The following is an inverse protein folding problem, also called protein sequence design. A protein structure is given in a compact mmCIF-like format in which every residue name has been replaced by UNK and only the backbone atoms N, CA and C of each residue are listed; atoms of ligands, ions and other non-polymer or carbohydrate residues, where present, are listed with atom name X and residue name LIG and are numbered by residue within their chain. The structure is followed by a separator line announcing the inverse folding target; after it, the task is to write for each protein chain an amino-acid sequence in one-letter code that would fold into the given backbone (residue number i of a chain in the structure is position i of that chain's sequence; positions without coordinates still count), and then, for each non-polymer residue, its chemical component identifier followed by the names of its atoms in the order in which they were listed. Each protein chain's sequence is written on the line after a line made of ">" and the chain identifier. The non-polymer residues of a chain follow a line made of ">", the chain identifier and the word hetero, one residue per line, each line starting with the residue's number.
data_IF_195367351149
#
_entry.id   IF_195367351149
#
_cell.length_a   1.000
_cell.length_b   1.000
_cell.length_c   1.000
_cell.angle_alpha   90.00
_cell.angle_beta   90.00
_cell.angle_gamma   90.00
#
_symmetry.space_group_name_H-M   'P 1'
#
loop_
_entity.id
_entity.type
_entity.pdbx_description
1 polymer ?
#
# COMPACT_ATOMS: atom_id res chain seq x y z
N UNK A 1 -19.20 -99.87 -10.58
CA UNK A 1 -18.68 -99.77 -12.06
C UNK A 1 -17.00 -99.16 -11.76
N UNK A 2 -16.20 -99.31 -11.74
CA UNK A 2 -14.89 -98.73 -11.41
C UNK A 2 -14.42 -98.03 -12.29
N UNK A 3 -14.06 -97.20 -12.47
CA UNK A 3 -14.40 -95.61 -13.33
C UNK A 3 -12.71 -96.13 -14.01
N UNK A 4 -13.09 -96.50 -15.15
CA UNK A 4 -11.69 -96.74 -16.00
C UNK A 4 -10.02 -95.99 -15.93
N UNK A 5 -9.66 -96.07 -15.35
CA UNK A 5 -8.28 -95.17 -14.95
C UNK A 5 -7.41 -95.19 -16.55
N UNK A 6 -7.07 -93.43 -16.67
CA UNK A 6 -6.45 -93.42 -18.04
C UNK A 6 -5.14 -94.05 -18.21
N UNK A 7 -5.43 -95.63 -18.59
CA UNK A 7 -3.88 -95.56 -19.00
C UNK A 7 -3.44 -95.21 -20.28
N UNK A 8 -1.88 -95.07 -19.91
CA UNK A 8 -1.24 -95.04 -21.25
C UNK A 8 -1.39 -95.74 -22.78
N UNK A 9 -1.77 -95.36 -23.78
CA UNK A 9 -1.93 -96.62 -24.98
C UNK A 9 -1.10 -97.94 -24.67
N UNK A 10 0.28 -97.82 -24.46
CA UNK A 10 1.07 -98.67 -24.31
C UNK A 10 0.40 -99.95 -23.40
N UNK A 11 0.07 -99.26 -21.72
CA UNK A 11 -0.64 -100.27 -20.75
C UNK A 11 -1.72 -101.14 -20.79
N UNK A 12 -2.52 -100.76 -22.11
CA UNK A 12 -4.13 -100.94 -23.11
C UNK A 12 -3.52 -102.19 -23.43
N UNK A 13 -2.38 -101.72 -24.24
CA UNK A 13 -2.18 -103.62 -25.31
C UNK A 13 -1.40 -104.23 -24.59
N UNK A 14 -0.45 -103.97 -23.68
CA UNK A 14 0.44 -104.74 -22.34
C UNK A 14 -0.78 -105.71 -22.12
N UNK A 15 -2.30 -104.84 -21.16
CA UNK A 15 -3.12 -105.67 -20.67
C UNK A 15 -3.92 -106.29 -21.49
N UNK A 16 -4.16 -105.90 -22.41
CA UNK A 16 -4.64 -106.96 -23.18
C UNK A 16 -4.60 -107.82 -23.67
N UNK A 17 -3.26 -108.39 -24.35
CA UNK A 17 -2.71 -109.82 -24.68
C UNK A 17 -2.66 -110.47 -23.57
N UNK A 18 -2.11 -109.90 -22.41
CA UNK A 18 -2.29 -110.89 -21.08
C UNK A 18 -3.75 -111.36 -20.48
N UNK A 19 -5.06 -110.79 -20.95
CA UNK A 19 -6.15 -110.81 -20.77
C UNK A 19 -6.36 -112.55 -21.91
N UNK A 20 -5.67 -111.85 -23.28
CA UNK A 20 -6.32 -112.90 -24.29
C UNK A 20 -5.45 -114.42 -23.92
N UNK A 21 -4.27 -113.64 -23.28
CA UNK A 21 -3.38 -115.31 -22.96
C UNK A 21 -4.55 -115.73 -21.45
N UNK A 22 -4.58 -114.94 -20.76
CA UNK A 22 -4.86 -116.01 -18.95
C UNK A 22 -6.34 -116.44 -20.01
N UNK A 23 -7.21 -116.05 -20.97
CA UNK A 23 -7.93 -116.68 -21.59
C UNK A 23 -8.12 -117.79 -21.85
N UNK A 24 -6.85 -118.36 -23.05
CA UNK A 24 -6.69 -118.91 -23.43
C UNK A 24 -5.76 -120.32 -22.26
N UNK A 25 -5.18 -119.85 -21.94
CA UNK A 25 -4.57 -121.11 -20.81
C UNK A 25 -6.10 -122.03 -19.79
N UNK A 26 -6.67 -120.80 -20.03
CA UNK A 26 -8.11 -121.08 -19.01
C UNK A 26 -8.85 -121.99 -19.83
N UNK A 27 -8.84 -121.86 -21.36
CA UNK A 27 -9.76 -122.88 -22.09
C UNK A 27 -9.01 -123.81 -22.35
N UNK A 28 -7.45 -124.02 -22.06
CA UNK A 28 -6.33 -125.29 -22.60
C UNK A 28 -6.81 -126.21 -21.25
N UNK A 29 -6.48 -125.25 -20.08
CA UNK A 29 -6.98 -126.19 -19.23
C UNK A 29 -8.00 -126.88 -18.55
N UNK A 30 -9.20 -127.48 -19.32
CA UNK A 30 -10.48 -128.12 -19.99
C UNK A 30 -10.58 -128.93 -20.92
N UNK A 31 -9.08 -129.37 -21.97
CA UNK A 31 -8.90 -129.64 -23.13
C UNK A 31 -8.00 -131.02 -22.05
N UNK A 32 -8.76 -132.18 -21.82
CA UNK A 32 -8.34 -133.25 -21.24
C UNK A 32 -8.94 -134.56 -21.67
N UNK A 33 -8.15 -135.83 -21.30
CA UNK A 33 -8.48 -136.74 -22.23
C UNK A 33 -9.64 -137.09 -21.09
N UNK A 34 -9.62 -137.03 -19.88
CA UNK A 34 -10.74 -137.35 -18.82
C UNK A 34 -11.62 -136.42 -19.13
N UNK A 35 -11.96 -135.04 -19.97
CA UNK A 35 -13.11 -134.58 -20.20
C UNK A 35 -13.65 -134.86 -21.48
N UNK A 36 -12.97 -135.34 -22.75
CA UNK A 36 -13.25 -135.95 -23.48
C UNK A 36 -14.24 -137.28 -23.60
N UNK A 37 -13.64 -138.21 -22.25
CA UNK A 37 -14.34 -139.22 -22.28
C UNK A 37 -15.64 -139.23 -21.54
N UNK A 38 -15.41 -137.78 -20.57
CA UNK A 38 -16.93 -137.81 -20.02
C UNK A 38 -17.67 -137.22 -20.63
N UNK A 39 -17.30 -136.63 -22.16
CA UNK A 39 -18.52 -135.90 -23.27
C UNK A 39 -18.60 -137.49 -24.23
N UNK A 40 -17.97 -138.14 -24.04
CA UNK A 40 -17.88 -139.31 -25.01
C UNK A 40 -19.45 -140.41 -24.11
N UNK A 41 -18.99 -140.79 -23.01
CA UNK A 41 -20.21 -141.22 -22.00
C UNK A 41 -20.87 -140.67 -22.42
N UNK A 42 -22.11 -141.39 -22.52
CA UNK A 42 -23.40 -140.41 -22.67
C UNK A 42 -24.36 -140.24 -21.85
N UNK A 43 -23.69 -139.65 -20.74
CA UNK A 43 -24.69 -139.16 -19.36
C UNK A 43 -23.92 -137.20 -19.57
N UNK A 44 -23.43 -136.94 -20.87
CA UNK A 44 -23.23 -135.35 -20.74
C UNK A 44 -23.98 -134.70 -22.21
N UNK A 45 -24.83 -135.13 -22.70
CA UNK A 45 -24.84 -135.43 -24.46
C UNK A 45 -25.30 -133.66 -24.61
N UNK A 46 -25.75 -133.15 -23.67
CA UNK A 46 -26.34 -131.75 -23.49
C UNK A 46 -24.83 -130.73 -24.25
N UNK A 47 -23.79 -131.23 -23.25
CA UNK A 47 -22.32 -130.27 -23.20
C UNK A 47 -21.92 -131.26 -25.19
N UNK A 48 -21.58 -131.85 -25.84
CA UNK A 48 -21.47 -132.34 -26.77
C UNK A 48 -22.77 -131.97 -27.67
N UNK A 49 -23.78 -131.00 -27.87
CA UNK A 49 -24.15 -130.91 -28.60
C UNK A 49 -23.60 -128.99 -28.53
N UNK A 50 -23.92 -128.72 -27.22
CA UNK A 50 -23.15 -127.28 -27.21
C UNK A 50 -21.64 -126.81 -27.93
N UNK A 51 -21.26 -127.73 -27.89
CA UNK A 51 -19.77 -127.55 -28.29
C UNK A 51 -19.74 -128.09 -30.02
N UNK A 52 -21.16 -128.66 -30.37
CA UNK A 52 -20.71 -129.45 -31.58
C UNK A 52 -19.88 -129.96 -32.35
N UNK A 53 -19.70 -130.84 -33.62
CA UNK A 53 -18.96 -131.51 -33.79
C UNK A 53 -17.14 -131.57 -33.72
N UNK A 54 -17.14 -130.47 -34.73
CA UNK A 54 -16.20 -129.57 -35.16
C UNK A 54 -15.19 -128.86 -33.99
N UNK A 55 -15.88 -128.75 -32.49
CA UNK A 55 -15.16 -128.29 -31.39
C UNK A 55 -14.17 -129.49 -30.75
N UNK A 56 -15.21 -130.65 -30.65
CA UNK A 56 -15.06 -132.13 -29.66
C UNK A 56 -14.24 -132.43 -31.11
N UNK A 57 -13.96 -132.49 -32.49
CA UNK A 57 -12.89 -133.18 -32.96
C UNK A 57 -11.48 -133.04 -32.74
N UNK A 58 -11.60 -131.33 -32.52
CA UNK A 58 -10.42 -130.25 -32.76
C UNK A 58 -9.90 -130.57 -31.01
N UNK A 59 -10.75 -130.62 -30.23
CA UNK A 59 -10.63 -130.84 -28.61
C UNK A 59 -9.56 -133.04 -28.68
N UNK A 60 -10.26 -133.53 -29.73
CA UNK A 60 -9.93 -134.60 -29.59
C UNK A 60 -8.39 -134.60 -30.50
N UNK A 61 -8.33 -133.76 -31.61
CA UNK A 61 -7.48 -133.74 -32.07
C UNK A 61 -5.90 -133.22 -31.59
N UNK A 62 -6.77 -132.22 -30.44
CA UNK A 62 -5.32 -131.36 -29.27
C UNK A 62 -4.92 -132.59 -28.56
N UNK A 63 -5.82 -133.19 -27.62
CA UNK A 63 -5.73 -134.32 -26.94
C UNK A 63 -4.17 -135.60 -27.73
N UNK A 64 -4.64 -136.03 -29.06
CA UNK A 64 -3.80 -136.98 -29.91
C UNK A 64 -2.54 -136.28 -30.07
N UNK A 65 -2.28 -134.75 -30.45
CA UNK A 65 -1.37 -134.06 -31.10
C UNK A 65 -0.38 -134.03 -29.73
N UNK A 66 -0.92 -133.44 -28.57
CA UNK A 66 -0.20 -133.47 -27.00
C UNK A 66 0.31 -134.66 -26.92
N UNK A 67 -0.76 -135.70 -26.55
CA UNK A 67 0.10 -137.08 -26.75
C UNK A 67 0.98 -137.35 -27.70
N UNK A 68 1.34 -137.25 -28.57
CA UNK A 68 2.00 -137.49 -29.68
C UNK A 68 3.37 -136.68 -29.29
N UNK A 69 3.22 -135.28 -29.32
CA UNK A 69 4.46 -134.49 -28.93
C UNK A 69 5.15 -135.16 -27.58
N UNK A 70 4.34 -134.95 -26.48
CA UNK A 70 5.19 -135.36 -25.25
C UNK A 70 5.46 -136.81 -24.90
N UNK A 71 5.12 -137.91 -25.85
CA UNK A 71 5.44 -139.20 -26.17
C UNK A 71 6.52 -139.27 -27.50
N UNK A 72 6.68 -138.34 -28.12
CA UNK A 72 7.78 -138.05 -28.82
C UNK A 72 9.08 -137.30 -28.21
N UNK A 73 8.64 -136.69 -27.27
CA UNK A 73 9.39 -135.34 -26.69
C UNK A 73 10.40 -136.49 -25.31
N UNK A 74 9.43 -137.36 -24.57
CA UNK A 74 9.39 -138.26 -23.66
C UNK A 74 10.10 -139.23 -24.31
N UNK A 75 10.37 -140.30 -25.60
CA UNK A 75 10.85 -141.07 -26.14
C UNK A 75 12.46 -140.51 -26.00
N UNK A 76 12.38 -139.20 -26.65
CA UNK A 76 14.11 -138.45 -27.12
C UNK A 76 14.58 -138.30 -26.09
N UNK A 77 14.28 -137.97 -24.63
CA UNK A 77 15.02 -138.08 -23.43
C UNK A 77 15.20 -139.67 -23.36
N UNK A 78 14.64 -140.49 -22.64
CA UNK A 78 15.03 -141.97 -22.69
C UNK A 78 15.37 -143.00 -23.26
N UNK A 79 15.04 -143.00 -24.52
CA UNK A 79 15.42 -144.22 -25.36
C UNK A 79 15.77 -143.90 -26.68
N UNK A 80 17.14 -144.31 -26.94
CA UNK A 80 18.03 -143.92 -28.17
C UNK A 80 17.64 -144.61 -28.91
N UNK A 81 16.53 -145.22 -29.65
CA UNK A 81 15.87 -146.12 -30.20
C UNK A 81 14.62 -145.43 -31.02
N UNK A 82 14.43 -145.22 -31.82
CA UNK A 82 13.00 -144.78 -32.73
C UNK A 82 12.38 -143.38 -32.37
N UNK A 83 13.63 -142.50 -32.32
CA UNK A 83 12.66 -141.01 -32.21
C UNK A 83 12.05 -140.95 -33.83
N UNK A 84 11.37 -140.26 -33.95
CA UNK A 84 10.48 -139.64 -35.20
C UNK A 84 11.48 -138.82 -35.18
N UNK A 85 11.61 -138.38 -37.21
CA UNK A 85 12.35 -137.25 -37.33
C UNK A 85 12.56 -136.38 -36.59
N UNK A 86 13.45 -134.76 -36.72
CA UNK A 86 13.48 -134.07 -36.05
C UNK A 86 12.38 -132.73 -37.11
N UNK A 87 12.26 -133.22 -38.13
CA UNK A 87 10.97 -132.61 -39.18
C UNK A 87 9.84 -133.30 -38.64
N UNK A 88 9.51 -134.01 -38.47
CA UNK A 88 8.35 -134.79 -38.23
C UNK A 88 7.53 -134.40 -36.28
N UNK A 89 8.55 -134.12 -35.67
CA UNK A 89 8.46 -133.31 -34.15
C UNK A 89 8.06 -132.14 -34.73
N UNK A 90 8.74 -131.02 -35.57
CA UNK A 90 8.23 -129.99 -36.28
C UNK A 90 7.41 -129.31 -36.90
N UNK A 91 7.33 -130.92 -37.74
CA UNK A 91 5.49 -130.86 -37.83
C UNK A 91 4.32 -131.22 -37.13
N UNK A 92 4.64 -131.61 -35.83
CA UNK A 92 3.28 -132.09 -35.03
C UNK A 92 3.61 -131.04 -33.89
N UNK A 93 4.63 -129.82 -33.79
CA UNK A 93 4.62 -128.60 -33.12
C UNK A 93 3.93 -127.41 -34.04
N UNK A 94 4.06 -126.91 -35.34
CA UNK A 94 3.46 -126.38 -36.06
C UNK A 94 1.95 -126.97 -36.20
N UNK A 95 1.27 -128.46 -36.41
CA UNK A 95 0.26 -128.56 -36.02
C UNK A 95 -0.71 -128.07 -34.81
N UNK A 96 -0.12 -128.77 -34.08
CA UNK A 96 -0.22 -128.51 -32.63
C UNK A 96 -0.50 -126.53 -31.99
N UNK A 97 0.24 -125.92 -32.78
CA UNK A 97 0.00 -124.67 -32.65
C UNK A 97 -1.16 -124.03 -33.55
N UNK A 98 -1.29 -124.63 -34.59
CA UNK A 98 -2.37 -124.02 -35.75
C UNK A 98 -3.96 -124.71 -34.93
N UNK A 99 -4.10 -125.96 -34.83
CA UNK A 99 -5.18 -126.75 -33.94
C UNK A 99 -5.24 -125.92 -32.51
N UNK A 100 -4.25 -125.56 -31.73
CA UNK A 100 -4.59 -124.76 -30.47
C UNK A 100 -4.94 -123.66 -30.50
N UNK A 101 -4.46 -122.48 -31.86
CA UNK A 101 -5.22 -121.18 -31.73
C UNK A 101 -6.72 -121.67 -32.47
N UNK A 102 -6.67 -122.77 -33.25
CA UNK A 102 -8.31 -123.12 -33.52
C UNK A 102 -8.69 -122.59 -32.79
N UNK A 103 -8.83 -124.14 -31.98
CA UNK A 103 -9.48 -124.02 -30.78
C UNK A 103 -9.98 -123.21 -29.95
N UNK A 104 -9.12 -122.52 -29.67
CA UNK A 104 -9.29 -121.22 -28.28
C UNK A 104 -10.50 -120.44 -29.37
N UNK A 105 -9.92 -120.14 -30.32
CA UNK A 105 -11.22 -119.38 -31.24
C UNK A 105 -12.26 -119.90 -31.24
N UNK A 106 -12.65 -121.25 -31.46
CA UNK A 106 -14.38 -121.65 -31.58
C UNK A 106 -14.52 -122.07 -30.39
N UNK A 107 -14.03 -122.55 -29.30
CA UNK A 107 -14.35 -122.55 -27.65
C UNK A 107 -14.56 -121.13 -27.37
N UNK A 108 -13.86 -120.02 -27.29
CA UNK A 108 -14.58 -118.56 -27.44
C UNK A 108 -15.84 -118.47 -27.45
N UNK A 109 -16.30 -118.62 -28.73
CA UNK A 109 -17.35 -118.13 -29.31
C UNK A 109 -18.65 -119.44 -28.35
N UNK A 110 -18.06 -120.12 -28.01
CA UNK A 110 -19.50 -120.87 -27.50
C UNK A 110 -19.60 -120.19 -25.82
N UNK A 111 -21.15 -119.85 -25.73
CA UNK A 111 -21.02 -119.80 -23.69
C UNK A 111 -21.19 -120.14 -23.00
N UNK A 112 -20.44 -119.55 -22.18
CA UNK A 112 -20.67 -120.62 -20.63
C UNK A 112 -19.68 -122.10 -20.46
N UNK A 113 -18.87 -121.88 -21.91
CA UNK A 113 -18.29 -123.34 -22.16
C UNK A 113 -17.34 -123.64 -20.47
N UNK A 114 -16.84 -122.67 -19.93
CA UNK A 114 -16.13 -122.72 -19.11
C UNK A 114 -16.47 -123.24 -17.81
N UNK A 115 -17.63 -123.15 -18.03
CA UNK A 115 -18.62 -123.30 -16.22
C UNK A 115 -19.16 -125.11 -16.68
N UNK A 116 -19.66 -125.54 -17.71
CA UNK A 116 -19.77 -126.52 -18.32
C UNK A 116 -18.69 -127.53 -18.36
N UNK A 117 -17.52 -127.30 -18.81
CA UNK A 117 -16.48 -128.43 -18.94
C UNK A 117 -15.59 -128.15 -17.39
N UNK A 118 -16.26 -127.60 -16.49
CA UNK A 118 -15.50 -127.17 -15.17
C UNK A 118 -16.28 -128.51 -14.71
N UNK A 119 -17.48 -128.59 -14.92
CA UNK A 119 -18.68 -129.59 -14.40
C UNK A 119 -18.63 -131.36 -14.69
N UNK A 120 -17.36 -130.85 -15.98
CA UNK A 120 -17.27 -132.24 -15.99
C UNK A 120 -15.60 -132.96 -16.04
N UNK A 121 -15.17 -131.97 -15.02
CA UNK A 121 -13.72 -132.54 -15.00
C UNK A 121 -13.21 -132.96 -13.47
N UNK A 122 -13.36 -134.25 -12.83
CA UNK A 122 -13.81 -134.59 -11.64
C UNK A 122 -11.93 -134.40 -10.93
N UNK A 123 -10.71 -134.23 -11.73
CA UNK A 123 -9.41 -134.09 -11.59
C UNK A 123 -9.14 -132.79 -11.82
N UNK A 124 -9.20 -131.86 -10.93
CA UNK A 124 -8.83 -130.37 -11.58
C UNK A 124 -6.95 -130.15 -11.73
N UNK A 125 -6.33 -130.19 -12.69
CA UNK A 125 -5.07 -130.12 -13.03
C UNK A 125 -3.93 -129.01 -11.99
N UNK A 126 -4.11 -129.25 -11.16
CA UNK A 126 -3.47 -127.98 -9.83
C UNK A 126 -2.68 -127.65 -10.75
N UNK A 127 -1.64 -127.66 -11.52
CA UNK A 127 -0.92 -126.86 -11.59
C UNK A 127 -1.00 -125.87 -12.47
N UNK A 128 -1.80 -126.39 -13.85
CA UNK A 128 -2.34 -125.45 -14.39
C UNK A 128 -3.01 -124.26 -14.09
N UNK A 129 -3.76 -124.42 -13.07
CA UNK A 129 -4.86 -123.96 -12.28
C UNK A 129 -3.90 -122.81 -11.68
N UNK A 130 -3.24 -123.35 -10.71
CA UNK A 130 -1.90 -122.45 -10.11
C UNK A 130 -0.89 -121.69 -10.96
N UNK A 131 -0.86 -122.56 -12.63
CA UNK A 131 -0.18 -121.10 -13.42
C UNK A 131 -1.13 -119.78 -13.75
N UNK A 132 -2.01 -120.22 -13.99
CA UNK A 132 -3.17 -119.30 -14.90
C UNK A 132 -3.56 -118.02 -13.51
N UNK A 133 -3.44 -118.44 -11.92
CA UNK A 133 -3.41 -117.59 -11.27
C UNK A 133 -2.12 -116.50 -11.24
N UNK A 134 -0.76 -117.24 -11.09
CA UNK A 134 0.12 -116.59 -10.96
C UNK A 134 0.49 -115.57 -11.64
N UNK A 135 0.18 -116.32 -13.23
CA UNK A 135 -0.27 -115.08 -14.58
C UNK A 135 -1.27 -113.82 -13.89
N UNK A 136 -2.25 -114.14 -13.82
CA UNK A 136 -3.23 -113.00 -13.34
C UNK A 136 -2.87 -112.30 -12.24
N UNK A 137 -2.16 -112.57 -11.48
CA UNK A 137 -1.34 -111.70 -10.16
C UNK A 137 -0.35 -111.09 -10.75
N UNK A 138 0.30 -111.25 -11.30
CA UNK A 138 1.65 -110.78 -12.27
C UNK A 138 0.94 -109.73 -12.94
N UNK A 139 0.11 -110.08 -13.64
CA UNK A 139 -0.98 -108.68 -14.51
C UNK A 139 -1.10 -107.61 -14.00
N UNK A 140 -1.87 -107.92 -12.63
CA UNK A 140 -2.54 -106.78 -11.85
C UNK A 140 -1.14 -106.11 -11.12
N UNK A 141 0.00 -107.15 -10.56
CA UNK A 141 1.11 -106.08 -10.17
C UNK A 141 1.94 -105.79 -11.37
N UNK A 142 1.90 -105.80 -12.36
CA UNK A 142 2.22 -105.34 -13.37
C UNK A 142 1.42 -104.11 -14.07
N UNK A 143 0.03 -104.13 -14.23
CA UNK A 143 -0.52 -102.43 -14.28
C UNK A 143 -0.95 -102.00 -13.38
N UNK A 144 -0.81 -101.80 -11.55
CA UNK A 144 -0.35 -101.07 -10.84
C UNK A 144 0.93 -100.55 -11.11
N UNK A 145 2.22 -101.13 -11.38
CA UNK A 145 3.47 -100.20 -11.62
C UNK A 145 3.27 -99.09 -12.49
N UNK A 146 2.68 -99.69 -13.60
CA UNK A 146 2.70 -98.91 -14.71
C UNK A 146 1.53 -97.60 -14.87
N UNK A 147 0.51 -98.06 -14.10
CA UNK A 147 -0.04 -96.69 -14.12
C UNK A 147 0.19 -95.63 -13.17
N UNK A 148 0.97 -96.02 -11.91
CA UNK A 148 1.32 -95.27 -10.67
C UNK A 148 2.15 -94.20 -11.19
N UNK A 149 3.38 -95.01 -11.97
CA UNK A 149 4.36 -94.36 -12.91
C UNK A 149 3.86 -93.10 -13.84
N UNK A 150 2.96 -93.12 -14.48
CA UNK A 150 2.31 -91.98 -15.47
C UNK A 150 1.18 -91.24 -14.88
N UNK A 151 0.99 -91.24 -13.56
CA UNK A 151 0.30 -90.40 -12.95
C UNK A 151 1.07 -89.63 -12.12
N UNK A 152 2.45 -90.16 -11.95
CA UNK A 152 3.31 -89.26 -10.86
C UNK A 152 4.04 -88.29 -12.14
N UNK A 153 4.20 -88.80 -13.41
CA UNK A 153 4.77 -87.78 -14.40
C UNK A 153 3.82 -86.64 -14.67
N UNK A 154 2.73 -87.38 -15.11
CA UNK A 154 1.77 -86.02 -15.19
C UNK A 154 1.57 -84.74 -14.06
N UNK A 155 1.84 -85.42 -12.36
CA UNK A 155 0.78 -84.73 -11.74
C UNK A 155 2.53 -83.66 -11.49
N UNK A 156 3.78 -83.90 -11.91
CA UNK A 156 5.11 -83.51 -11.93
C UNK A 156 4.87 -82.24 -13.14
N UNK A 157 4.31 -82.36 -14.05
CA UNK A 157 4.40 -81.44 -15.60
C UNK A 157 3.49 -80.56 -15.09
N UNK A 158 2.01 -80.74 -14.38
CA UNK A 158 1.10 -80.00 -14.38
C UNK A 158 1.20 -79.34 -12.82
N UNK A 159 2.55 -79.76 -12.34
CA UNK A 159 2.94 -78.60 -10.83
C UNK A 159 3.91 -77.68 -11.34
N UNK A 160 4.95 -78.36 -12.91
CA UNK A 160 5.64 -77.51 -13.69
C UNK A 160 5.03 -76.42 -14.36
N UNK A 161 3.97 -76.98 -14.49
CA UNK A 161 3.27 -75.63 -15.84
C UNK A 161 2.88 -74.45 -14.88
N UNK A 162 2.31 -75.06 -13.39
CA UNK A 162 1.52 -73.85 -12.04
C UNK A 162 2.77 -73.09 -11.95
N UNK A 163 4.17 -73.99 -11.70
CA UNK A 163 5.27 -73.08 -11.56
C UNK A 163 5.45 -71.72 -12.41
N UNK A 164 5.70 -72.42 -13.86
CA UNK A 164 5.89 -71.66 -14.70
C UNK A 164 4.77 -70.19 -14.90
N UNK A 165 3.58 -70.62 -14.63
CA UNK A 165 2.71 -69.35 -14.78
C UNK A 165 2.38 -68.16 -13.35
N UNK A 166 2.60 -68.96 -12.36
CA UNK A 166 3.21 -68.07 -11.37
C UNK A 166 4.74 -67.19 -11.21
N UNK A 167 5.27 -67.69 -12.25
CA UNK A 167 6.51 -66.68 -12.24
C UNK A 167 6.41 -65.88 -13.43
N UNK A 168 5.43 -66.49 -14.83
CA UNK A 168 5.45 -65.40 -15.51
C UNK A 168 4.43 -64.11 -14.90
N UNK A 169 3.44 -64.57 -14.19
CA UNK A 169 2.65 -63.64 -13.36
C UNK A 169 2.93 -62.60 -11.98
N UNK A 170 4.44 -63.24 -11.45
CA UNK A 170 4.97 -62.67 -10.70
C UNK A 170 6.20 -61.57 -11.44
N UNK A 171 6.65 -61.90 -12.44
CA UNK A 171 7.51 -60.87 -13.49
C UNK A 171 6.77 -59.92 -13.67
N UNK A 172 5.58 -59.84 -14.68
CA UNK A 172 4.61 -59.05 -14.81
C UNK A 172 3.77 -58.00 -14.00
N UNK A 173 3.85 -58.36 -12.72
CA UNK A 173 3.85 -57.60 -11.84
C UNK A 173 4.77 -56.88 -11.13
N UNK A 174 6.84 -57.16 -11.04
CA UNK A 174 7.43 -56.76 -10.80
C UNK A 174 7.83 -55.92 -11.96
N UNK A 175 7.59 -55.73 -13.36
CA UNK A 175 7.62 -54.83 -14.41
C UNK A 175 6.87 -53.82 -13.98
N UNK A 176 5.75 -53.88 -13.96
CA UNK A 176 4.27 -53.31 -13.41
C UNK A 176 5.00 -52.05 -12.83
N UNK A 177 5.44 -52.78 -11.46
CA UNK A 177 5.49 -52.09 -10.60
C UNK A 177 7.15 -51.26 -10.61
N UNK A 178 7.82 -51.61 -11.24
CA UNK A 178 8.87 -51.07 -11.85
C UNK A 178 8.43 -49.51 -12.76
N UNK A 179 8.10 -49.99 -13.76
CA UNK A 179 7.44 -48.84 -14.47
C UNK A 179 6.75 -47.66 -13.93
N UNK A 180 5.72 -48.04 -12.42
CA UNK A 180 5.54 -47.38 -11.69
C UNK A 180 5.73 -46.88 -10.84
N UNK A 181 7.32 -47.18 -10.60
CA UNK A 181 8.34 -46.50 -9.92
C UNK A 181 8.91 -45.81 -10.65
N UNK A 182 9.39 -45.99 -11.54
CA UNK A 182 10.11 -44.79 -12.65
C UNK A 182 9.28 -43.99 -12.87
N UNK A 183 7.96 -43.90 -13.25
CA UNK A 183 6.87 -42.77 -13.57
C UNK A 183 6.95 -42.10 -12.16
N UNK A 184 6.46 -42.29 -10.43
CA UNK A 184 6.65 -41.60 -9.25
C UNK A 184 7.88 -41.27 -9.62
N UNK A 185 9.29 -41.82 -9.46
CA UNK A 185 10.65 -40.78 -9.65
C UNK A 185 10.66 -39.81 -10.79
N UNK A 186 10.60 -40.09 -11.88
CA UNK A 186 10.15 -38.82 -12.92
C UNK A 186 9.06 -37.45 -12.33
N UNK A 187 7.73 -38.13 -12.06
CA UNK A 187 6.84 -36.91 -11.30
C UNK A 187 7.68 -35.62 -10.16
N UNK A 188 8.70 -37.11 -9.03
CA UNK A 188 8.71 -36.25 -8.35
C UNK A 188 10.35 -35.33 -8.75
N UNK A 189 10.98 -35.88 -9.56
CA UNK A 189 11.55 -34.82 -10.18
C UNK A 189 11.32 -33.48 -11.00
N UNK A 190 10.51 -34.01 -11.30
CA UNK A 190 9.51 -32.59 -12.05
C UNK A 190 8.99 -31.95 -10.81
N UNK A 191 8.64 -32.07 -10.41
CA UNK A 191 7.83 -31.43 -9.04
C UNK A 191 8.58 -30.65 -8.33
N UNK A 192 9.60 -31.61 -8.08
CA UNK A 192 11.23 -30.49 -7.53
C UNK A 192 11.48 -29.53 -7.99
N UNK A 193 12.29 -29.95 -9.46
CA UNK A 193 12.65 -28.77 -10.38
C UNK A 193 11.23 -27.67 -11.06
N UNK A 194 10.42 -27.79 -10.38
CA UNK A 194 9.61 -26.56 -10.52
C UNK A 194 9.39 -25.96 -9.35
N UNK A 195 8.93 -26.62 -8.40
CA UNK A 195 9.25 -26.08 -7.31
C UNK A 195 10.68 -25.18 -6.87
N UNK A 196 12.01 -25.94 -7.05
CA UNK A 196 13.22 -24.65 -7.40
C UNK A 196 13.07 -23.77 -8.05
N UNK A 197 12.48 -23.59 -9.50
CA UNK A 197 11.98 -22.61 -10.31
C UNK A 197 11.24 -21.69 -9.43
N UNK A 198 10.11 -21.50 -8.96
CA UNK A 198 9.44 -21.00 -8.50
C UNK A 198 10.17 -20.07 -7.22
N UNK A 199 10.97 -21.01 -6.29
CA UNK A 199 11.78 -20.04 -4.98
C UNK A 199 12.19 -19.48 -5.47
N UNK A 200 13.41 -19.55 -7.15
CA UNK A 200 14.55 -19.23 -7.57
C UNK A 200 14.15 -17.51 -8.05
N UNK A 201 12.16 -17.73 -8.55
CA UNK A 201 11.89 -16.65 -8.87
C UNK A 201 11.47 -15.58 -7.65
N UNK A 202 10.59 -16.31 -7.20
CA UNK A 202 10.15 -15.60 -5.88
C UNK A 202 11.61 -15.05 -4.62
N UNK A 203 12.46 -15.68 -5.20
CA UNK A 203 14.13 -14.93 -4.92
C UNK A 203 14.42 -13.56 -5.32
N UNK A 204 14.12 -13.59 -6.67
CA UNK A 204 14.42 -12.29 -7.63
C UNK A 204 13.41 -11.59 -7.26
N UNK A 205 12.27 -11.89 -7.47
CA UNK A 205 11.39 -10.67 -7.17
C UNK A 205 11.60 -9.67 -5.43
N UNK A 206 11.66 -10.62 -5.09
CA UNK A 206 11.93 -10.29 -3.26
C UNK A 206 13.10 -9.30 -3.53
N UNK A 207 14.25 -9.63 -4.02
CA UNK A 207 15.20 -8.81 -3.96
C UNK A 207 15.18 -7.67 -5.21
N UNK A 208 14.43 -7.81 -6.06
CA UNK A 208 14.12 -6.40 -7.07
C UNK A 208 13.19 -5.73 -5.87
N UNK A 209 12.17 -5.92 -5.19
CA UNK A 209 11.29 -5.48 -4.50
C UNK A 209 12.21 -4.44 -3.39
N UNK A 210 12.72 -5.30 -2.60
CA UNK A 210 14.12 -4.44 -1.95
C UNK A 210 14.87 -3.98 -2.17
N UNK A 211 15.63 -3.92 -3.44
CA UNK A 211 16.26 -2.60 -4.62
C UNK A 211 15.58 -2.00 -4.92
N UNK A 212 14.17 -2.00 -5.06
CA UNK A 212 13.21 -0.66 -5.53
C UNK A 212 12.61 0.07 -4.71
N UNK A 213 13.00 -0.73 -2.92
CA UNK A 213 12.39 -0.12 -2.13
C UNK A 213 13.60 0.93 -1.25
N UNK A 214 14.69 0.33 -1.16
CA UNK A 214 15.33 0.73 -1.02
C UNK A 214 15.84 2.06 -1.85
N UNK A 215 15.89 2.05 -3.27
CA UNK A 215 16.18 3.30 -3.84
C UNK A 215 15.26 4.18 -3.64
N UNK A 216 13.57 3.45 -3.66
CA UNK A 216 12.26 4.63 -3.58
C UNK A 216 12.74 5.57 -2.06
N UNK A 217 12.83 4.92 -0.95
CA UNK A 217 13.62 5.59 0.30
C UNK A 217 14.95 6.25 0.65
N UNK A 218 15.84 5.98 -0.22
CA UNK A 218 16.62 6.84 -0.60
C UNK A 218 16.36 7.96 -1.75
N UNK A 219 15.79 8.09 -2.69
CA UNK A 219 15.39 8.94 -3.13
C UNK A 219 14.47 10.31 -2.38
N UNK A 220 13.51 9.49 -1.82
CA UNK A 220 12.70 10.16 -1.01
C UNK A 220 13.29 11.06 0.24
N UNK A 221 14.31 10.25 0.98
CA UNK A 221 15.13 10.83 2.07
C UNK A 221 16.24 11.96 1.31
N UNK A 222 16.44 12.00 0.52
CA UNK A 222 17.31 13.13 -0.33
C UNK A 222 16.75 13.92 -0.69
N UNK A 223 14.86 13.87 -1.18
CA UNK A 223 14.49 15.14 -1.54
C UNK A 223 13.98 16.09 -0.29
N UNK A 224 13.62 15.21 0.89
CA UNK A 224 13.28 15.49 2.52
C UNK A 224 14.25 16.48 3.05
N UNK A 225 15.86 15.76 2.95
CA UNK A 225 16.84 16.63 3.28
C UNK A 225 16.88 17.85 2.48
N UNK A 226 16.36 17.83 0.77
CA UNK A 226 16.87 19.48 0.29
C UNK A 226 15.67 20.24 0.14
N UNK A 227 14.53 19.85 0.51
CA UNK A 227 13.32 20.60 0.97
C UNK A 227 13.29 21.31 2.47
N UNK A 228 14.01 20.26 3.62
CA UNK A 228 14.05 20.87 4.68
C UNK A 228 15.57 22.06 5.02
N UNK A 229 16.74 22.15 4.11
CA UNK A 229 17.64 22.67 3.62
C UNK A 229 17.21 24.23 3.41
N UNK A 230 16.30 23.57 2.34
CA UNK A 230 15.62 24.91 1.54
C UNK A 230 14.61 25.97 2.25
N UNK A 231 13.66 25.56 3.56
CA UNK A 231 13.14 26.00 4.16
C UNK A 231 13.80 26.52 5.41
N UNK A 232 14.85 25.70 5.98
CA UNK A 232 16.13 26.39 6.77
C UNK A 232 16.75 27.32 6.37
N UNK A 233 16.90 27.32 5.01
CA UNK A 233 17.77 28.89 4.81
C UNK A 233 16.70 29.81 4.17
N UNK A 234 15.24 29.43 4.03
CA UNK A 234 14.64 30.48 3.50
C UNK A 234 14.22 31.11 5.00
N UNK A 235 13.75 30.42 6.65
CA UNK A 235 13.80 30.66 7.93
C UNK A 235 14.67 31.36 8.04
N UNK A 236 16.09 31.21 7.97
CA UNK A 236 17.25 31.91 8.49
C UNK A 236 17.21 33.45 7.83
N UNK A 237 17.08 33.09 6.10
CA UNK A 237 16.82 34.50 5.63
C UNK A 237 15.34 35.43 6.74
N UNK A 238 14.38 35.11 6.30
CA UNK A 238 13.54 35.91 6.98
C UNK A 238 13.48 36.46 8.60
N UNK A 239 14.50 35.77 9.14
CA UNK A 239 14.90 35.91 10.61
C UNK A 239 15.71 36.95 10.68
N UNK A 240 16.85 37.07 9.68
CA UNK A 240 17.54 37.89 9.27
C UNK A 240 16.85 38.97 8.75
N UNK A 241 16.34 39.31 8.18
CA UNK A 241 15.60 40.63 7.57
C UNK A 241 14.68 40.62 8.63
N UNK A 242 14.22 40.03 9.83
CA UNK A 242 13.35 40.53 10.56
C UNK A 242 13.95 40.95 11.94
N UNK A 243 15.39 40.58 12.15
CA UNK A 243 16.62 41.22 13.00
C UNK A 243 17.02 42.75 12.41
N UNK A 244 17.01 42.68 11.02
CA UNK A 244 18.38 43.62 10.71
C UNK A 244 16.76 45.21 10.43
N UNK A 245 15.71 44.50 10.66
CA UNK A 245 14.37 45.92 9.93
C UNK A 245 14.07 46.09 11.71
N UNK A 246 14.42 45.64 12.92
CA UNK A 246 14.34 46.01 14.11
C UNK A 246 15.30 46.73 14.58
N UNK A 247 17.14 46.45 14.31
CA UNK A 247 17.74 47.20 14.42
C UNK A 247 17.51 48.95 13.95
N UNK A 248 17.04 48.74 12.08
CA UNK A 248 16.81 49.83 11.52
C UNK A 248 15.72 50.81 12.44
N UNK A 249 14.99 49.89 13.10
CA UNK A 249 13.87 50.77 13.98
C UNK A 249 14.03 51.60 15.26
N UNK A 250 15.12 50.74 15.85
CA UNK A 250 16.11 50.63 17.16
C UNK A 250 16.47 52.38 16.75
N UNK A 251 17.37 52.25 15.81
CA UNK A 251 18.64 52.82 15.01
C UNK A 251 17.64 54.44 14.97
N UNK A 252 16.27 53.72 14.28
CA UNK A 252 15.71 55.37 14.15
C UNK A 252 14.63 55.72 15.52
N UNK A 253 14.54 55.14 16.09
CA UNK A 253 14.07 55.44 17.60
C UNK A 253 14.84 56.11 18.40
N UNK A 254 15.62 55.49 18.56
CA UNK A 254 16.90 56.36 19.22
C UNK A 254 17.41 57.28 18.67
N UNK A 255 17.20 57.85 17.33
CA UNK A 255 17.64 59.20 16.52
C UNK A 255 16.72 59.76 16.74
N UNK A 256 15.34 59.63 16.52
CA UNK A 256 14.21 60.60 17.13
C UNK A 256 14.04 61.05 18.31
N UNK A 257 14.28 59.79 19.39
CA UNK A 257 14.17 60.51 20.75
C UNK A 257 15.85 61.41 21.20
N UNK A 258 16.71 61.35 20.38
CA UNK A 258 17.90 61.89 20.42
C UNK A 258 17.27 63.37 19.88
N UNK A 259 16.80 63.62 18.80
CA UNK A 259 16.55 64.91 18.27
C UNK A 259 15.33 65.78 19.23
N UNK A 260 14.29 64.68 19.41
CA UNK A 260 13.19 65.29 20.58
C UNK A 260 13.67 65.99 21.67
N UNK A 261 14.74 65.52 22.51
CA UNK A 261 15.14 65.98 23.52
C UNK A 261 16.27 67.37 22.89
N UNK A 262 16.81 67.47 21.81
CA UNK A 262 17.86 68.56 21.84
C UNK A 262 16.68 69.90 21.09
N UNK A 263 15.85 69.39 20.52
CA UNK A 263 14.47 70.32 20.58
C UNK A 263 13.86 70.18 21.62
N UNK A 264 13.67 69.99 22.99
CA UNK A 264 13.22 70.37 24.12
C UNK A 264 14.13 71.19 24.73
N UNK A 265 15.70 70.29 24.79
CA UNK A 265 16.67 71.33 25.44
C UNK A 265 16.85 73.02 24.38
N UNK A 266 16.84 72.75 23.18
CA UNK A 266 16.76 74.23 22.64
C UNK A 266 16.04 75.57 23.10
N UNK A 267 14.70 74.42 23.15
CA UNK A 267 13.10 75.09 23.70
C UNK A 267 13.86 75.74 25.11
N UNK A 268 14.24 75.02 25.87
CA UNK A 268 14.64 75.37 27.15
C UNK A 268 15.84 76.77 27.24
N UNK A 269 16.71 76.55 26.55
CA UNK A 269 17.72 77.54 26.09
C UNK A 269 16.87 78.73 25.43
N UNK A 270 16.22 78.50 24.68
CA UNK A 270 15.75 79.85 24.26
C UNK A 270 14.36 80.28 25.11
N UNK A 271 14.10 79.61 25.70
CA UNK A 271 13.10 80.33 27.09
C UNK A 271 13.71 80.93 28.10
N UNK A 272 15.14 80.09 28.45
CA UNK A 272 16.10 81.23 28.98
C UNK A 272 16.24 82.60 28.73
N UNK A 273 17.24 82.62 27.29
CA UNK A 273 17.16 83.52 27.05
C UNK A 273 16.26 84.65 26.66
N UNK A 274 14.88 84.24 26.11
CA UNK A 274 13.78 85.31 26.20
C UNK A 274 13.59 85.87 27.53
N UNK A 275 13.77 84.71 28.36
CA UNK A 275 13.55 85.45 29.94
C UNK A 275 14.39 86.50 30.96
N UNK A 276 15.98 86.54 29.96
CA UNK A 276 16.72 87.19 30.56
C UNK A 276 16.57 88.61 29.41
N UNK A 277 16.02 88.60 28.43
CA UNK A 277 15.99 89.79 27.66
C UNK A 277 14.67 90.41 28.16
N UNK A 278 14.06 89.75 28.40
CA UNK A 278 12.35 90.10 29.28
C UNK A 278 12.95 90.94 30.40
N UNK A 279 14.11 90.29 31.70
CA UNK A 279 14.91 90.87 32.37
C UNK A 279 15.25 92.18 32.34
N UNK A 280 16.04 92.23 31.44
CA UNK A 280 17.20 93.71 30.59
C UNK A 280 15.90 94.80 30.70
N UNK A 281 14.77 93.87 29.33
CA UNK A 281 14.29 95.61 29.28
C UNK A 281 13.47 95.75 29.92
N UNK A 282 12.93 95.25 30.96
CA UNK A 282 11.93 95.87 32.43
C UNK A 282 12.84 96.81 33.04
N UNK A 283 14.69 96.22 33.02
CA UNK A 283 15.99 97.00 34.20
C UNK A 283 15.64 98.37 33.41
N UNK A 284 15.89 98.24 32.06
CA UNK A 284 15.99 99.40 30.97
C UNK A 284 14.73 100.40 31.30
N UNK A 285 13.60 99.90 30.94
CA UNK A 285 12.00 100.94 31.13
C UNK A 285 12.20 101.45 33.18
N UNK A 286 12.64 100.31 34.01
CA UNK A 286 12.70 100.88 35.27
C UNK A 286 13.37 102.01 35.25
N UNK A 287 14.88 102.17 34.96
CA UNK A 287 15.80 103.08 34.95
C UNK A 287 15.36 104.73 33.93
N UNK A 288 14.03 104.31 32.56
CA UNK A 288 13.33 105.36 32.17
C UNK A 288 12.77 106.21 33.12
N UNK A 289 11.43 105.65 33.43
CA UNK A 289 10.99 105.81 34.52
C UNK A 289 11.48 106.56 35.78
N UNK A 290 12.42 105.57 36.08
CA UNK A 290 13.27 106.53 37.12
C UNK A 290 13.93 107.93 37.31
N UNK A 291 14.04 107.91 35.45
CA UNK A 291 15.10 108.93 35.25
C UNK A 291 13.82 109.98 34.91
N UNK A 292 12.67 110.02 34.09
CA UNK A 292 11.66 110.50 34.15
C UNK A 292 11.35 111.10 35.04
N UNK A 293 11.01 110.30 36.07
CA UNK A 293 9.89 110.74 37.39
C UNK A 293 11.50 111.40 38.02
N UNK A 294 12.98 111.86 37.99
CA UNK A 294 13.47 112.93 38.22
C UNK A 294 13.23 114.04 37.45
N UNK A 295 13.19 113.62 35.96
CA UNK A 295 12.85 115.36 35.30
C UNK A 295 11.73 115.65 35.95
N UNK A 296 10.64 114.87 35.85
CA UNK A 296 9.33 115.47 36.54
C UNK A 296 9.37 116.77 37.61
N UNK A 297 10.30 115.97 38.31
CA UNK A 297 10.27 116.39 39.88
C UNK A 297 11.32 118.14 39.70
N UNK A 298 12.52 117.74 38.55
CA UNK A 298 13.26 119.36 38.78
C UNK A 298 12.33 120.02 38.05
N UNK A 299 11.33 119.72 36.96
CA UNK A 299 10.32 120.90 36.43
C UNK A 299 9.79 121.49 37.18
N UNK A 300 8.78 120.06 38.35
CA UNK A 300 8.04 120.66 39.37
C UNK A 300 8.63 121.83 40.04
N UNK A 301 10.06 121.81 40.36
CA UNK A 301 10.95 122.83 41.58
C UNK A 301 11.13 124.24 40.59
N UNK A 302 11.07 123.56 39.67
CA UNK A 302 11.51 124.66 38.43
C UNK A 302 10.04 125.54 38.13
N UNK A 303 9.28 125.39 38.23
CA UNK A 303 7.26 125.59 38.24
C UNK A 303 7.91 126.67 39.10
N UNK A 304 7.98 125.61 40.35
CA UNK A 304 7.31 126.34 41.45
C UNK A 304 8.12 127.84 41.72
N UNK A 305 9.42 127.56 41.35
CA UNK A 305 10.05 129.25 41.70
C UNK A 305 9.67 129.83 40.49
N UNK A 306 9.41 129.72 39.14
CA UNK A 306 8.74 130.62 38.19
C UNK A 306 7.54 131.14 38.93
N UNK A 307 6.46 130.22 39.63
CA UNK A 307 5.17 130.68 40.47
C UNK A 307 5.35 131.91 41.53
N UNK A 308 6.84 131.63 42.12
CA UNK A 308 7.20 132.38 43.09
C UNK A 308 7.37 133.77 42.81
N UNK A 309 8.45 133.61 41.11
CA UNK A 309 8.75 134.72 41.18
C UNK A 309 7.98 135.50 40.08
N UNK A 310 6.66 134.98 39.48
CA UNK A 310 5.78 135.92 38.78
C UNK A 310 4.67 136.25 40.07
N UNK A 311 4.78 135.92 41.58
CA UNK A 311 4.10 136.01 42.68
C UNK A 311 4.20 137.45 42.86
N UNK A 312 5.77 137.16 42.50
CA UNK A 312 7.04 138.87 42.95
C UNK A 312 6.63 140.23 42.37
N UNK A 313 6.48 139.58 40.87
CA UNK A 313 6.52 140.46 39.55
C UNK A 313 5.05 140.82 39.68
N UNK A 314 3.63 140.45 40.03
CA UNK A 314 2.38 140.35 40.28
C UNK A 314 2.49 142.01 40.81
N UNK A 315 2.99 141.41 42.69
CA UNK A 315 3.12 142.50 43.24
C UNK A 315 3.43 144.25 43.22
N UNK A 316 4.84 143.77 42.54
CA UNK A 316 5.36 144.96 42.01
C UNK A 316 4.68 145.82 40.89
N UNK A 317 4.05 145.29 39.95
CA UNK A 317 2.62 145.55 39.20
C UNK A 317 1.78 146.35 39.43
N UNK A 318 1.23 145.52 40.69
CA UNK A 318 0.07 146.07 41.28
C UNK A 318 0.46 147.31 42.20
N UNK A 319 1.83 147.27 42.49
CA UNK A 319 2.32 148.60 43.51
C UNK A 319 2.51 150.02 42.21
N UNK A 320 2.97 149.22 41.02
CA UNK A 320 3.80 150.74 39.80
C UNK A 320 2.21 150.97 39.62
N UNK A 321 1.09 150.78 39.39
CA UNK A 321 -0.33 151.01 38.98
C UNK A 321 -1.35 151.59 39.85
N UNK A 322 -0.76 151.63 41.27
CA UNK A 322 -1.66 152.25 42.26
C UNK A 322 -0.66 153.60 42.11
N UNK A 323 0.37 153.71 41.69
CA UNK A 323 0.99 154.79 42.03
C UNK A 323 1.22 155.65 40.84
N UNK A 324 0.93 155.08 39.66
CA UNK A 324 0.31 155.56 38.21
C UNK A 324 -0.93 156.16 38.95
N UNK A 325 -1.93 155.63 38.91
CA UNK A 325 -3.55 156.24 39.35
C UNK A 325 -3.63 157.23 40.25
N UNK A 326 -2.70 156.93 41.28
CA UNK A 326 -2.06 158.46 42.07
C UNK A 326 -1.47 159.64 41.39
N UNK A 327 -0.78 159.51 40.70
CA UNK A 327 -0.18 160.62 39.72
C UNK A 327 -1.37 161.14 38.65
N UNK A 328 -2.07 160.22 38.21
CA UNK A 328 -3.29 160.49 37.27
C UNK A 328 -4.08 161.45 37.77
N UNK A 329 -4.60 161.10 39.05
CA UNK A 329 -5.55 162.06 40.20
C UNK A 329 -4.63 163.31 40.25
N UNK A 330 -3.38 163.03 40.68
CA UNK A 330 -3.21 164.64 41.24
C UNK A 330 -3.09 165.64 39.48
N UNK A 331 -2.66 165.12 38.50
CA UNK A 331 -2.83 165.76 37.17
C UNK A 331 -4.45 166.40 37.17
N UNK A 332 -5.23 165.49 37.02
CA UNK A 332 -6.64 166.03 36.91
C UNK A 332 -7.11 167.02 37.67
N UNK A 333 -6.91 166.50 39.27
CA UNK A 333 -6.95 167.69 39.97
C UNK A 333 -6.07 169.06 39.59
N UNK A 334 -5.13 169.41 38.96
CA UNK A 334 -4.38 170.15 38.55
C UNK A 334 -4.87 171.20 37.28
N UNK A 335 -5.22 170.52 36.35
CA UNK A 335 -6.29 171.38 35.52
C UNK A 335 -7.35 172.00 35.34
N UNK A 336 -7.75 171.03 36.59
CA UNK A 336 -9.49 171.68 37.01
C UNK A 336 -9.38 172.96 37.84
N UNK A 337 -8.17 173.17 38.48
CA UNK A 337 -8.02 174.57 39.14
C UNK A 337 -7.77 175.28 38.19
N UNK A 338 -6.42 175.10 37.25
CA UNK A 338 -6.24 176.07 36.11
C UNK A 338 -7.32 176.44 35.18
N UNK A 339 -8.04 175.75 34.91
CA UNK A 339 -9.30 175.89 33.79
C UNK A 339 -10.49 176.92 34.33
N UNK A 340 -10.29 177.00 36.21
CA UNK A 340 -11.68 177.56 36.81
C UNK A 340 -10.64 178.82 36.77
N UNK A 341 -9.52 178.97 36.99
CA UNK A 341 -8.83 180.41 36.95
C UNK A 341 -8.75 181.21 35.80
N UNK A 342 -8.61 180.39 34.65
CA UNK A 342 -8.98 180.89 33.56
C UNK A 342 -10.44 181.63 33.29
N UNK A 343 -10.94 180.96 33.28
CA UNK A 343 -12.52 180.81 33.21
C UNK A 343 -13.03 182.60 33.90
N UNK A 344 -12.58 182.70 35.42
CA UNK A 344 -13.23 184.13 35.59
C UNK A 344 -11.71 185.34 35.14
N UNK A 345 -10.90 184.91 34.64
CA UNK A 345 -10.13 186.00 33.98
C UNK A 345 -10.58 186.30 33.27
N UNK A 346 -11.09 185.67 32.13
CA UNK A 346 -12.02 185.63 30.78
C UNK A 346 -13.19 186.52 31.35
N UNK A 347 -13.88 186.50 32.25
CA UNK A 347 -14.96 186.96 32.44
C UNK A 347 -15.12 188.11 32.76
N UNK A 348 -13.94 188.76 34.01
CA UNK A 348 -13.50 190.17 34.08
C UNK A 348 -12.89 190.70 33.29
N UNK A 349 -12.24 190.33 32.16
CA UNK A 349 -11.95 191.02 30.92
C UNK A 349 -13.28 191.01 30.06
N UNK A 350 -14.19 190.71 29.66
CA UNK A 350 -15.31 190.43 28.94
C UNK A 350 -16.08 192.05 29.79
N UNK A 351 -16.33 191.84 30.99
CA UNK A 351 -16.92 193.45 31.82
C UNK A 351 -16.59 194.64 31.89
N UNK A 352 -14.80 194.89 31.61
CA UNK A 352 -14.16 195.87 31.33
C UNK A 352 -14.20 196.06 30.22
N UNK A 353 -14.25 195.71 28.97
CA UNK A 353 -14.44 195.78 27.31
C UNK A 353 -16.19 196.48 27.37
N UNK A 354 -17.22 196.07 28.13
CA UNK A 354 -18.49 196.97 28.24
C UNK A 354 -18.49 198.19 28.66
N UNK A 355 -17.90 198.18 29.72
CA UNK A 355 -17.39 199.77 30.69
C UNK A 355 -16.96 200.91 29.58
N UNK A 356 -16.04 200.48 28.62
CA UNK A 356 -14.58 201.09 27.76
C UNK A 356 -15.99 201.59 26.93
N UNK A 357 -16.61 200.87 26.53
CA UNK A 357 -17.86 200.71 24.71
C UNK A 357 -18.61 202.07 25.60
N UNK A 358 -19.32 201.48 27.04
CA UNK A 358 -20.21 202.84 26.89
C UNK A 358 -19.80 204.54 27.04
N UNK A 359 -18.32 204.28 27.62
CA UNK A 359 -17.97 205.69 27.94
C UNK A 359 -17.57 206.40 26.87
N UNK A 360 -17.07 205.90 25.46
CA UNK A 360 -16.95 206.52 24.29
C UNK A 360 -17.95 206.82 23.42
N UNK A 361 -19.25 206.60 23.95
CA UNK A 361 -20.48 206.59 23.31
C UNK A 361 -20.98 207.75 23.84
N UNK A 362 -20.29 208.02 25.26
CA UNK A 362 -21.41 209.28 25.87
C UNK A 362 -20.18 210.92 25.54
N UNK A 363 -19.19 210.50 25.28
CA UNK A 363 -17.90 211.43 24.72
C UNK A 363 -18.34 211.70 23.14
N UNK A 364 -18.51 211.34 22.33
CA UNK A 364 -19.16 211.77 21.23
C UNK A 364 -20.08 212.56 21.08
N UNK A 365 -21.04 212.18 21.87
CA UNK A 365 -22.39 212.85 21.58
C UNK A 365 -22.57 214.38 22.52
N UNK A 366 -21.28 214.62 23.32
CA UNK A 366 -21.42 216.09 23.64
C UNK A 366 -20.52 216.52 22.52
N UNK A 367 -19.85 216.19 21.78
CA UNK A 367 -19.26 216.54 20.44
C UNK A 367 -19.70 216.80 19.35
N UNK A 368 -21.08 216.36 18.97
CA UNK A 368 -21.83 216.75 18.07
C UNK A 368 -22.92 217.68 18.18
N UNK A 369 -23.27 217.72 19.94
CA UNK A 369 -24.09 218.79 20.31
C UNK A 369 -23.47 220.46 20.03
N UNK A 370 -21.79 220.74 20.72
CA UNK A 370 -21.30 221.36 20.56
C UNK A 370 -20.80 221.65 19.09
N UNK A 371 -21.21 221.26 17.66
CA UNK A 371 -21.06 221.49 16.49
C UNK A 371 -22.18 222.44 15.76
N UNK A 372 -23.18 221.69 16.49
CA UNK A 372 -24.84 222.28 15.95
C UNK A 372 -25.22 223.46 16.74
N UNK A 373 -24.01 224.07 17.65
CA UNK A 373 -24.16 225.14 18.12
C UNK A 373 -23.68 226.35 17.25
N UNK A 374 -22.90 225.98 16.32
CA UNK A 374 -21.84 227.03 15.30
C UNK A 374 -22.47 227.40 14.28
N UNK A 375 -23.21 226.73 13.85
CA UNK A 375 -24.03 226.61 11.97
C UNK A 375 -24.65 227.79 11.49
N UNK A 376 -25.40 228.32 12.44
CA UNK A 376 -26.74 229.06 11.76
C UNK A 376 -26.53 230.97 11.91
N UNK A 377 -25.43 231.42 12.17
CA UNK A 377 -24.95 232.68 12.67
C UNK A 377 -24.64 233.70 11.43
N UNK A 378 -24.81 232.70 10.45
CA UNK A 378 -23.60 233.73 8.80
C UNK A 378 -24.48 233.14 7.94
N UNK A 379 -25.42 234.16 7.16
CA UNK A 379 -25.98 234.08 5.86
C UNK A 379 -26.50 235.61 5.87
N UNK A 380 -25.91 236.59 4.82
CA UNK A 380 -26.52 237.75 4.69
C UNK A 380 -27.54 237.69 3.47
N UNK A 381 -28.28 238.90 3.56
CA UNK A 381 -29.49 239.08 2.56
C UNK A 381 -29.16 239.52 1.15
N UNK A 382 -30.17 239.73 -0.02
CA UNK A 382 -29.52 240.14 -1.45
C UNK A 382 -30.95 240.49 -1.92
N UNK A 383 -31.15 241.81 -2.06
CA UNK A 383 -32.11 243.12 -2.96
C UNK A 383 -33.31 242.54 -3.88
N UNK A 384 -34.64 243.28 -3.40
CA UNK A 384 -35.02 243.85 -4.35
C UNK A 384 -35.82 245.48 -3.29
N UNK A 385 -36.42 246.25 -4.18
CA UNK A 385 -36.75 247.60 -3.44
C UNK A 385 -38.27 247.49 -3.51
N UNK A 386 -38.97 249.02 -2.64
CA UNK A 386 -39.86 249.13 -2.74
C UNK A 386 -41.23 248.72 -2.22
N UNK A 387 -42.15 249.28 -1.57
CA UNK A 387 -43.66 249.30 -1.40
C UNK A 387 -44.14 248.54 -0.53
#
# INVERSE_FOLDING_TARGET
>A
MAATKPMSSDVHRIASVMDELTQKLTLLTFVSPQVLEAIQENDSGHVAEMLGPDVLKRMGEQTRLEELYHGSAAASEEAGVASLDVDDLQEIAEQLEKNTRDLCRKMREVPNIVQELRALQEAKPVNSVKFVHALAEMQEVMLKRLTTAVEDEKANEDLLQMYLQQERSAEERRSELEAQLAQLRSERQKHAARSSEAIAKLKSDLHDIQNSTEQRLWQMNEEFAKRDAQQTRAFQRKSGDAAALKAQLEKRGASQAAAAREEIDARIRNQKIAKRDLENAVKALDRDISQKEREIQAMRLKNKADEESLASLTKALEAIDEENERKANAICISKAVFARAEAERANKAAAACILQSYWRGIMQREEYIALKKAAARKAKGKKKPKS
#
